data_IF_611302648419
#
_entry.id   IF_611302648419
#
_cell.length_a   1.000
_cell.length_b   1.000
_cell.length_c   1.000
_cell.angle_alpha   90.00
_cell.angle_beta   90.00
_cell.angle_gamma   90.00
#
_symmetry.space_group_name_H-M   'P 1'
#
loop_
_entity.id
_entity.type
_entity.pdbx_description
1 polymer ?
#
# COMPACT_ATOMS: atom_id res chain seq x y z
N UNK A 1 10.62 -20.79 27.24
CA UNK A 1 11.19 -19.42 26.78
C UNK A 1 10.23 -20.19 25.35
N UNK A 2 9.01 -18.97 25.72
CA UNK A 2 8.01 -18.64 24.13
C UNK A 2 8.63 -18.55 23.51
N UNK A 3 8.57 -19.05 21.98
CA UNK A 3 8.76 -18.12 21.03
C UNK A 3 7.43 -17.33 20.93
N UNK A 4 7.76 -16.12 21.15
CA UNK A 4 6.77 -14.87 20.55
C UNK A 4 7.14 -15.18 19.06
N UNK A 5 5.89 -15.92 18.37
CA UNK A 5 5.64 -15.90 16.86
C UNK A 5 5.40 -14.29 17.14
N UNK A 6 6.47 -13.30 16.20
CA UNK A 6 5.98 -12.14 15.42
C UNK A 6 4.61 -11.97 14.93
N UNK A 7 3.59 -11.29 15.62
CA UNK A 7 2.62 -11.32 14.77
C UNK A 7 3.22 -11.03 13.19
N UNK A 8 2.18 -12.25 12.01
CA UNK A 8 3.09 -12.06 10.62
C UNK A 8 2.90 -10.58 10.20
N UNK A 9 3.82 -9.56 9.65
CA UNK A 9 4.10 -8.26 9.71
C UNK A 9 3.33 -8.15 8.04
N UNK A 10 1.95 -7.35 8.59
CA UNK A 10 0.98 -7.72 7.23
C UNK A 10 1.71 -7.03 6.53
N UNK A 11 3.09 -5.69 6.52
CA UNK A 11 3.77 -5.19 5.35
C UNK A 11 4.97 -5.24 5.83
N UNK A 12 6.04 -5.74 5.10
CA UNK A 12 7.38 -5.29 5.58
C UNK A 12 7.93 -4.20 6.13
N UNK A 13 7.03 -2.51 5.57
CA UNK A 13 7.33 -1.60 5.52
C UNK A 13 7.27 -0.72 7.01
N UNK A 14 8.91 0.07 7.66
CA UNK A 14 8.04 0.33 9.11
C UNK A 14 7.23 1.42 9.30
N UNK A 15 6.68 1.80 10.09
CA UNK A 15 5.53 2.68 10.61
C UNK A 15 5.85 4.28 10.19
N UNK A 16 7.23 4.47 10.61
CA UNK A 16 7.82 6.15 10.11
C UNK A 16 7.99 5.89 8.39
N UNK A 17 7.99 4.97 7.32
CA UNK A 17 7.46 5.06 6.21
C UNK A 17 6.78 5.14 5.61
N UNK A 18 5.70 4.25 6.22
CA UNK A 18 4.30 4.46 5.49
C UNK A 18 4.20 5.84 6.28
N UNK A 19 4.16 6.92 7.12
CA UNK A 19 3.70 8.06 7.45
C UNK A 19 4.45 8.90 6.34
N UNK A 20 5.46 8.51 5.59
CA UNK A 20 5.90 9.54 5.03
C UNK A 20 5.35 8.99 3.53
N UNK A 21 5.39 7.90 3.33
CA UNK A 21 4.50 8.03 2.13
C UNK A 21 2.76 8.17 1.64
N UNK A 22 2.21 8.19 2.62
CA UNK A 22 0.92 9.05 2.87
C UNK A 22 1.23 10.40 2.84
N UNK A 23 2.25 10.94 3.26
CA UNK A 23 2.44 12.47 3.30
C UNK A 23 2.67 13.04 1.80
N UNK A 24 3.45 12.07 1.12
CA UNK A 24 4.11 12.72 -0.08
C UNK A 24 2.76 12.50 -0.83
N UNK A 25 2.10 11.05 -0.82
CA UNK A 25 1.04 10.93 -2.37
C UNK A 25 -0.20 11.91 -1.58
N UNK A 26 -0.42 12.87 -0.62
CA UNK A 26 -1.47 13.86 -0.68
C UNK A 26 -1.12 15.24 -1.27
N UNK A 27 0.27 15.19 -1.25
CA UNK A 27 0.77 16.15 -2.00
C UNK A 27 0.53 16.35 -3.31
N UNK A 28 0.71 14.96 -4.15
CA UNK A 28 -0.14 14.54 -5.95
C UNK A 28 -1.18 14.85 -6.13
N UNK A 29 -1.90 15.97 -5.55
CA UNK A 29 -3.69 16.33 -5.84
C UNK A 29 -3.62 17.10 -6.89
N UNK A 30 -4.16 16.62 -7.93
CA UNK A 30 -4.07 17.41 -9.38
C UNK A 30 -5.69 17.29 -9.41
N UNK A 31 -6.18 18.00 -9.88
CA UNK A 31 -6.91 18.52 -10.38
C UNK A 31 -8.40 17.73 -10.98
N UNK A 32 -7.33 16.08 -11.49
CA UNK A 32 -7.51 15.39 -12.69
C UNK A 32 -7.03 14.01 -12.00
N UNK A 33 -7.79 12.65 -12.06
CA UNK A 33 -7.51 11.28 -11.54
C UNK A 33 -6.94 10.91 -13.10
N UNK A 34 -5.19 10.64 -12.83
CA UNK A 34 -4.40 9.49 -13.39
C UNK A 34 -5.09 8.22 -13.50
N UNK A 35 -6.16 8.04 -14.95
CA UNK A 35 -5.86 6.30 -14.95
C UNK A 35 -4.83 5.43 -14.89
N UNK A 36 -4.05 5.47 -15.88
CA UNK A 36 -2.59 4.54 -14.97
C UNK A 36 -2.47 4.55 -13.87
N UNK A 37 -2.11 5.06 -13.12
CA UNK A 37 -2.58 5.17 -11.78
C UNK A 37 -3.49 4.24 -10.98
N UNK A 38 -5.01 4.29 -11.29
CA UNK A 38 -5.88 3.75 -10.93
C UNK A 38 -5.73 2.47 -11.46
N UNK A 39 -5.52 2.14 -12.57
CA UNK A 39 -5.25 1.08 -13.39
C UNK A 39 -4.47 -0.27 -12.57
N UNK A 40 -3.35 0.40 -12.43
CA UNK A 40 -1.84 0.01 -11.41
C UNK A 40 -2.28 -0.20 -10.10
N UNK A 41 -2.79 0.61 -9.03
CA UNK A 41 -3.48 0.53 -8.12
C UNK A 41 -4.45 -0.72 -8.00
N UNK A 42 -5.48 -1.01 -8.69
CA UNK A 42 -6.45 -1.86 -8.77
C UNK A 42 -5.45 -3.35 -8.85
N UNK A 43 -4.35 -3.55 -9.95
CA UNK A 43 -3.78 -4.68 -9.56
C UNK A 43 -2.65 -4.63 -8.31
N UNK A 44 -2.47 -3.56 -7.66
CA UNK A 44 -1.95 -3.81 -6.28
C UNK A 44 -3.13 -4.19 -5.46
N UNK A 45 -4.13 -3.98 -5.32
CA UNK A 45 -5.36 -4.28 -4.54
C UNK A 45 -4.97 -5.86 -4.68
N UNK A 46 -5.25 -6.38 -6.24
CA UNK A 46 -5.37 -7.86 -6.17
C UNK A 46 -4.35 -8.39 -6.43
N UNK A 47 -2.94 -7.93 -5.85
CA UNK A 47 -1.62 -8.88 -5.87
C UNK A 47 -1.92 -8.79 -4.31
N UNK A 48 -1.96 -7.79 -3.35
CA UNK A 48 -1.32 -7.73 -2.12
C UNK A 48 -2.98 -8.12 -0.93
N UNK A 49 -3.98 -7.67 -1.51
CA UNK A 49 -5.28 -7.97 -0.85
C UNK A 49 -5.49 -6.61 0.07
N UNK A 50 -6.75 -6.57 0.43
CA UNK A 50 -7.57 -5.31 1.29
C UNK A 50 -6.73 -5.06 2.42
N UNK A 51 -6.48 -6.40 3.18
CA UNK A 51 -5.48 -6.49 4.49
C UNK A 51 -4.69 -5.53 4.71
N UNK A 52 -3.66 -5.55 3.44
CA UNK A 52 -2.42 -4.88 3.26
C UNK A 52 -2.56 -3.69 2.92
N UNK A 53 -3.32 -3.24 2.26
CA UNK A 53 -3.84 -1.95 2.33
C UNK A 53 -4.59 -1.24 3.19
N UNK A 54 -5.08 -1.64 4.03
CA UNK A 54 -5.63 -0.95 5.64
C UNK A 54 -4.48 -0.82 6.31
N UNK A 55 -3.03 -1.62 6.33
CA UNK A 55 -1.62 -2.04 7.09
C UNK A 55 -1.08 -0.69 6.73
N UNK A 56 -1.41 -0.11 5.28
CA UNK A 56 -0.38 0.81 4.68
C UNK A 56 -1.11 1.92 4.73
N UNK A 57 -2.49 2.29 4.59
CA UNK A 57 -3.50 3.13 4.83
C UNK A 57 -3.69 4.36 6.33
N UNK A 58 -3.20 3.18 7.06
CA UNK A 58 -3.71 3.25 8.50
C UNK A 58 -5.38 3.32 8.66
N UNK A 59 -5.80 2.81 8.05
CA UNK A 59 -7.25 3.07 7.97
C UNK A 59 -8.08 1.76 7.38
N UNK A 60 -9.44 1.86 8.01
CA UNK A 60 -10.10 1.13 7.31
C UNK A 60 -10.30 1.28 5.87
N UNK A 61 -10.53 0.48 4.98
CA UNK A 61 -10.95 0.77 3.09
C UNK A 61 -12.39 -0.34 3.12
N UNK A 62 -13.19 -0.58 4.17
CA UNK A 62 -14.40 -1.90 4.02
C UNK A 62 -15.48 -1.13 3.53
N UNK A 63 -15.61 0.38 3.61
CA UNK A 63 -16.26 0.97 2.65
C UNK A 63 -16.50 0.70 0.99
N UNK A 64 -17.29 0.39 0.70
CA UNK A 64 -17.58 -0.22 -1.22
C UNK A 64 -17.87 0.97 -1.91
N UNK A 65 -17.77 0.99 -3.35
CA UNK A 65 -18.37 1.50 -4.64
C UNK A 65 -19.66 1.07 -4.55
N UNK A 66 -21.06 1.91 -4.69
CA UNK A 66 -22.16 1.38 -5.96
C UNK A 66 -22.19 0.95 -6.62
N UNK A 67 -21.52 1.48 -7.69
CA UNK A 67 -21.40 0.99 -8.45
C UNK A 67 -20.28 0.34 -9.24
N UNK A 68 -19.08 -0.37 -8.20
CA UNK A 68 -18.04 -1.25 -8.44
C UNK A 68 -17.93 -1.92 -6.78
N UNK A 69 -19.33 -2.72 -6.35
CA UNK A 69 -19.18 -3.34 -5.31
C UNK A 69 -17.91 -3.98 -4.67
N UNK A 70 -17.16 -4.59 -5.56
CA UNK A 70 -15.82 -5.32 -5.47
C UNK A 70 -14.49 -4.70 -4.64
N UNK A 71 -14.89 -3.34 -4.92
CA UNK A 71 -13.88 -2.62 -4.86
C UNK A 71 -13.62 -1.86 -3.74
N UNK A 72 -13.15 -1.35 -2.77
CA UNK A 72 -12.64 -0.65 -1.49
C UNK A 72 -13.09 0.70 -1.66
N UNK A 73 -13.49 1.68 -1.09
CA UNK A 73 -13.23 3.26 -1.59
C UNK A 73 -12.02 3.71 -1.24
N UNK A 74 -11.55 4.65 -1.90
CA UNK A 74 -10.14 5.22 -1.70
C UNK A 74 -10.32 6.85 -1.45
N UNK A 75 -9.34 7.26 -1.10
CA UNK A 75 -9.83 8.96 -0.87
C UNK A 75 -8.49 9.01 -1.55
N UNK A 76 -9.36 10.79 -2.55
CA UNK A 76 -7.99 11.18 -3.15
C UNK A 76 -6.51 11.17 -2.88
N UNK A 77 -5.47 10.55 -4.04
CA UNK A 77 -4.08 10.13 -3.75
C UNK A 77 -3.72 9.08 -3.22
N UNK A 78 -4.91 8.13 -2.25
CA UNK A 78 -4.43 6.73 -1.66
C UNK A 78 -3.67 5.78 -2.50
N UNK A 79 -4.41 6.10 -3.95
CA UNK A 79 -3.98 5.07 -5.17
C UNK A 79 -2.34 5.39 -5.46
N UNK A 80 -2.06 6.49 -4.87
CA UNK A 80 -0.33 6.42 -5.18
C UNK A 80 0.43 6.52 -3.70
N UNK A 81 -0.33 6.25 -2.68
CA UNK A 81 0.73 5.73 -1.31
C UNK A 81 -0.04 4.05 -1.90
N UNK A 82 -0.65 3.19 -2.12
CA UNK A 82 -0.33 2.17 -2.38
C UNK A 82 0.21 1.60 -3.24
N UNK A 83 0.59 2.50 -4.53
CA UNK A 83 1.40 2.28 -5.52
C UNK A 83 3.11 2.12 -5.02
N UNK A 84 3.19 3.04 -4.34
CA UNK A 84 4.75 3.59 -4.14
C UNK A 84 5.18 2.77 -3.07
N UNK A 85 3.96 1.91 -2.07
CA UNK A 85 4.11 1.03 -1.04
C UNK A 85 4.32 -0.09 -1.22
N UNK A 86 4.04 -0.53 -2.67
CA UNK A 86 4.12 -1.92 -2.86
C UNK A 86 5.22 -1.79 -3.41
N UNK A 87 5.79 -1.02 -4.23
CA UNK A 87 7.35 -0.70 -4.80
C UNK A 87 8.27 -0.86 -3.63
N UNK A 88 7.86 -0.07 -2.41
CA UNK A 88 9.00 0.10 -1.41
C UNK A 88 8.88 -1.76 -0.88
N UNK A 89 7.67 -2.53 -0.34
CA UNK A 89 8.31 -3.78 -0.47
C UNK A 89 8.54 -4.82 -1.21
N UNK A 90 8.31 -4.19 -2.71
CA UNK A 90 9.78 -4.83 -3.85
C UNK A 90 11.07 -4.69 -3.55
N UNK A 91 11.09 -3.70 -3.27
CA UNK A 91 12.53 -3.26 -3.01
C UNK A 91 13.19 -4.11 -1.51
N UNK A 92 12.59 -3.74 -0.79
CA UNK A 92 12.89 -4.56 0.69
C UNK A 92 13.03 -6.36 0.51
N UNK A 93 11.98 -6.57 -0.25
CA UNK A 93 11.91 -8.19 -0.92
C UNK A 93 13.20 -8.72 -1.59
N UNK A 94 13.83 -7.74 -2.15
CA UNK A 94 15.25 -7.65 -3.33
C UNK A 94 16.60 -7.40 -2.40
N UNK A 95 16.18 -6.87 -1.65
CA UNK A 95 17.29 -6.67 -0.46
C UNK A 95 17.66 -7.55 0.46
N UNK A 96 16.90 -8.50 0.64
CA UNK A 96 16.97 -9.74 1.56
C UNK A 96 17.21 -11.05 0.42
N UNK A 97 17.09 -10.86 -0.86
CA UNK A 97 17.54 -11.79 -1.60
C UNK A 97 19.05 -11.55 -1.99
N UNK A 98 19.63 -10.50 -2.30
CA UNK A 98 20.91 -9.96 -2.15
C UNK A 98 21.37 -9.11 -1.45
N UNK A 99 21.94 -9.50 -0.24
CA UNK A 99 22.46 -8.41 0.28
C UNK A 99 23.60 -7.27 0.41
N UNK A 100 23.95 -8.08 -0.45
CA UNK A 100 25.60 -7.57 -1.23
C UNK A 100 25.33 -6.45 -2.13
N UNK A 101 24.39 -6.12 -2.98
CA UNK A 101 23.74 -5.26 -4.06
C UNK A 101 23.64 -4.05 -3.20
N UNK A 102 24.51 -3.42 -2.73
CA UNK A 102 24.91 -1.51 -2.34
C UNK A 102 25.78 -1.00 -2.98
#
# INVERSE_FOLDING_TARGET
MGKHSKPEDITEIPEPRLVELRRESHTAKGPFVDPSAIAQCERVLDRRGETWATAVLGRDISRRSVAVPHRPYLNAGEEHTLIAADQEEDLLAIAHLDPDLR
#
